data_IF_505721817192
#
_entry.id   IF_505721817192
#
_cell.length_a   1.000
_cell.length_b   1.000
_cell.length_c   1.000
_cell.angle_alpha   90.00
_cell.angle_beta   90.00
_cell.angle_gamma   90.00
#
_symmetry.space_group_name_H-M   'P 1'
#
loop_
_entity.id
_entity.type
_entity.pdbx_description
1 polymer ?
#
# COMPACT_ATOMS: atom_id res chain seq x y z
N UNK A 1 8.79 11.84 14.99
CA UNK A 1 8.64 10.07 15.20
C UNK A 1 8.20 9.81 14.40
N UNK A 2 7.93 8.87 13.43
CA UNK A 2 7.45 8.40 12.44
C UNK A 2 6.38 7.35 13.10
N UNK A 3 5.51 8.01 13.14
CA UNK A 3 4.20 6.63 13.32
C UNK A 3 4.20 5.25 12.94
N UNK A 4 4.09 4.45 13.04
CA UNK A 4 4.35 2.85 12.39
C UNK A 4 2.92 3.12 11.26
N UNK A 5 3.18 2.72 10.28
CA UNK A 5 2.41 3.10 9.17
C UNK A 5 1.10 1.97 9.06
N UNK A 6 1.51 0.95 9.83
CA UNK A 6 0.68 0.09 10.14
C UNK A 6 -0.48 0.10 11.65
N UNK A 7 -0.19 1.45 12.15
CA UNK A 7 -1.30 1.75 13.06
C UNK A 7 -2.70 2.01 12.81
N UNK A 8 -3.05 2.68 11.79
CA UNK A 8 -4.50 2.23 11.22
C UNK A 8 -4.74 2.54 9.73
N UNK A 9 -5.56 2.69 9.24
CA UNK A 9 -6.32 2.94 7.76
C UNK A 9 -5.01 4.02 7.30
N UNK A 10 -5.59 5.48 7.87
CA UNK A 10 -5.04 6.30 7.46
C UNK A 10 -3.21 6.47 7.30
N UNK A 11 -3.03 6.11 8.34
CA UNK A 11 -1.33 5.92 8.49
C UNK A 11 -0.51 5.15 7.46
N UNK A 12 -1.70 4.55 6.74
CA UNK A 12 -0.83 3.16 6.00
C UNK A 12 -1.32 3.86 4.63
N UNK A 13 -2.35 4.41 4.59
CA UNK A 13 -2.83 5.33 2.97
C UNK A 13 -1.91 6.22 2.77
N UNK A 14 -1.82 6.86 3.75
CA UNK A 14 -0.34 8.19 3.65
C UNK A 14 0.99 7.68 3.32
N UNK A 15 1.31 6.40 3.77
CA UNK A 15 2.59 6.24 3.69
C UNK A 15 2.44 5.27 2.28
N UNK A 16 1.59 5.15 1.42
CA UNK A 16 1.29 4.37 0.47
C UNK A 16 1.23 5.49 -0.66
N UNK A 17 0.41 6.50 -0.53
CA UNK A 17 0.10 7.99 -0.93
C UNK A 17 1.99 8.58 -1.39
N UNK A 18 2.70 9.11 -0.42
CA UNK A 18 4.12 9.27 -0.44
C UNK A 18 5.40 8.36 -0.77
N UNK A 19 5.28 6.96 -0.86
CA UNK A 19 6.09 6.32 -1.75
C UNK A 19 5.66 6.27 -3.19
N UNK A 20 4.38 6.38 -3.12
CA UNK A 20 4.00 6.36 -4.88
C UNK A 20 4.18 7.80 -5.86
N UNK A 21 4.20 9.01 -4.79
CA UNK A 21 4.81 10.26 -5.18
C UNK A 21 6.29 10.50 -5.31
N UNK A 22 7.14 9.65 -5.40
CA UNK A 22 8.31 9.73 -6.33
C UNK A 22 8.14 9.22 -7.87
N UNK A 23 9.69 10.01 -8.14
CA UNK A 23 9.85 10.41 -9.99
C UNK A 23 9.81 8.83 -10.47
N UNK A 24 10.00 7.50 -10.80
CA UNK A 24 10.45 6.72 -11.24
C UNK A 24 8.68 5.96 -10.90
N UNK A 25 8.08 6.53 -10.49
CA UNK A 25 6.17 6.59 -10.65
C UNK A 25 5.73 7.25 -11.37
N UNK A 26 4.96 6.67 -12.87
CA UNK A 26 4.53 7.65 -13.63
C UNK A 26 2.87 7.41 -13.44
N UNK A 27 2.47 6.49 -12.70
CA UNK A 27 0.52 6.66 -12.47
C UNK A 27 0.77 5.05 -11.38
N UNK A 28 -0.49 5.32 -10.50
CA UNK A 28 -0.79 4.32 -9.88
C UNK A 28 -2.36 3.93 -9.86
N UNK A 29 -2.75 3.03 -9.32
CA UNK A 29 -3.99 2.75 -8.53
C UNK A 29 -4.06 2.21 -7.55
N UNK A 30 -2.82 2.09 -6.83
CA UNK A 30 -3.45 1.10 -5.72
C UNK A 30 -4.47 2.26 -5.16
N UNK A 31 -5.16 1.52 -4.18
CA UNK A 31 -6.05 2.03 -3.17
C UNK A 31 -5.81 1.09 -2.12
N UNK A 32 -6.20 1.98 -0.62
CA UNK A 32 -5.97 0.91 0.62
C UNK A 32 -7.81 1.47 1.20
N UNK A 33 -8.10 0.31 1.87
CA UNK A 33 -9.66 0.30 2.13
C UNK A 33 -9.59 -0.42 3.13
N UNK A 34 -10.15 -0.40 4.26
CA UNK A 34 -11.03 -1.25 5.32
C UNK A 34 -11.87 -2.35 5.18
N UNK A 35 -11.34 -3.53 5.35
CA UNK A 35 -12.71 -4.86 5.52
C UNK A 35 -13.32 -4.65 6.54
N UNK A 36 -12.18 -4.68 7.88
CA UNK A 36 -13.18 -4.76 9.21
C UNK A 36 -12.41 -3.52 9.85
N UNK A 37 -12.90 -3.54 10.91
CA UNK A 37 -12.34 -2.17 11.65
C UNK A 37 -10.59 -2.22 12.27
N UNK A 38 -9.98 -3.85 12.09
CA UNK A 38 -8.78 -3.51 12.27
C UNK A 38 -8.22 -4.13 10.97
N UNK A 39 -8.69 -4.57 10.21
CA UNK A 39 -8.11 -5.01 9.16
C UNK A 39 -8.37 -4.04 7.28
N UNK A 40 -7.34 -4.15 6.76
CA UNK A 40 -7.57 -3.80 5.27
C UNK A 40 -7.06 -4.11 4.58
N UNK A 41 -6.86 -4.22 3.28
CA UNK A 41 -6.28 -4.22 2.11
C UNK A 41 -5.85 -2.90 0.81
N UNK A 42 -4.65 -3.46 0.91
CA UNK A 42 -3.97 -2.34 0.09
C UNK A 42 -3.70 -3.24 -1.72
N UNK A 43 -4.02 -2.57 -2.68
CA UNK A 43 -4.52 -3.19 -4.29
C UNK A 43 -3.99 -2.31 -4.77
N UNK A 44 -3.69 -3.03 -6.26
CA UNK A 44 -3.72 -2.32 -7.51
C UNK A 44 -2.36 -2.05 -8.41
N UNK A 45 -2.12 -1.13 -9.28
CA UNK A 45 -1.01 -1.55 -10.23
C UNK A 45 -0.09 -0.28 -10.08
N UNK A 46 0.90 -0.10 -9.88
CA UNK A 46 1.94 0.75 -9.83
C UNK A 46 2.95 1.12 -11.69
N UNK A 47 2.91 1.81 -12.29
CA UNK A 47 3.55 2.04 -13.77
C UNK A 47 4.39 2.67 -12.96
N UNK A 48 5.58 2.40 -13.41
CA UNK A 48 7.14 3.21 -14.06
C UNK A 48 7.40 3.70 -14.76
N UNK A 49 8.71 4.59 -14.78
CA UNK A 49 8.95 5.22 -16.35
C UNK A 49 9.76 4.70 -16.47
N UNK A 50 10.47 3.45 -16.31
CA UNK A 50 11.08 2.52 -17.02
C UNK A 50 10.18 1.47 -17.69
N UNK A 51 9.23 1.60 -17.88
CA UNK A 51 8.25 0.48 -18.40
C UNK A 51 8.18 -1.05 -18.06
N UNK A 52 8.25 -1.01 -16.35
CA UNK A 52 7.74 -1.87 -15.84
C UNK A 52 6.12 -1.64 -15.27
N UNK A 53 5.23 -2.70 -14.77
CA UNK A 53 4.02 -2.64 -14.28
C UNK A 53 4.39 -3.17 -13.05
N UNK A 54 4.57 -3.09 -11.93
CA UNK A 54 4.18 -3.74 -10.45
C UNK A 54 2.72 -3.86 -9.93
N UNK A 55 1.45 -4.81 -10.09
CA UNK A 55 0.70 -5.37 -9.66
C UNK A 55 0.93 -5.76 -8.01
N UNK A 56 0.20 -5.77 -7.43
CA UNK A 56 0.12 -5.56 -5.33
C UNK A 56 -1.15 -5.98 -5.17
N UNK A 57 -0.81 -6.70 -4.16
CA UNK A 57 -2.27 -6.67 -3.07
C UNK A 57 -1.38 -7.30 -2.08
N UNK A 58 -1.79 -6.68 -1.01
CA UNK A 58 -2.32 -6.83 0.36
C UNK A 58 -2.45 -7.06 1.45
N UNK A 59 -2.64 -7.54 2.52
CA UNK A 59 -3.28 -7.84 3.62
C UNK A 59 -2.98 -7.72 4.84
N UNK A 60 -3.62 -6.48 5.31
CA UNK A 60 -3.18 -5.28 6.30
C UNK A 60 -3.93 -5.89 7.78
N UNK A 61 -3.17 -6.22 9.10
CA UNK A 61 -3.69 -6.45 10.42
C UNK A 61 -2.91 -4.79 10.69
N UNK A 62 -3.99 -3.87 11.32
CA UNK A 62 -3.92 -2.55 12.12
C UNK A 62 -3.39 -3.25 13.61
N UNK A 63 -4.16 -4.18 14.59
CA UNK A 63 -4.24 -4.28 15.67
C UNK A 63 -2.53 -5.12 16.09
N UNK A 64 -1.84 -6.08 15.14
CA UNK A 64 -0.99 -6.40 14.41
C UNK A 64 0.03 -6.28 14.34
N UNK A 65 -0.39 -4.81 13.51
CA UNK A 65 0.58 -3.79 12.92
C UNK A 65 1.43 -4.73 11.79
N UNK A 66 1.08 -5.40 11.27
CA UNK A 66 1.92 -6.37 10.27
C UNK A 66 0.73 -6.49 8.80
N UNK A 67 1.69 -6.76 7.76
CA UNK A 67 1.33 -7.47 6.72
C UNK A 67 1.17 -9.21 6.79
N UNK A 68 -0.28 -8.89 6.97
CA UNK A 68 -0.54 -10.63 7.27
C UNK A 68 -0.12 -11.47 5.70
N UNK A 69 -0.48 -11.19 4.53
CA UNK A 69 -0.10 -11.76 3.23
C UNK A 69 -0.08 -10.71 2.09
N UNK A 70 0.91 -10.81 1.38
CA UNK A 70 1.07 -10.09 0.42
C UNK A 70 1.47 -10.91 -0.90
N UNK A 71 1.41 -10.07 -2.08
CA UNK A 71 1.57 -10.92 -3.68
C UNK A 71 1.80 -9.58 -4.37
N UNK A 72 3.33 -9.52 -5.00
CA UNK A 72 3.96 -8.89 -5.73
C UNK A 72 4.49 -9.13 -7.40
N UNK A 73 3.70 -9.03 -8.55
CA UNK A 73 3.54 -9.46 -9.88
C UNK A 73 4.02 -8.32 -10.87
N UNK A 74 4.96 -8.97 -11.75
CA UNK A 74 5.82 -8.01 -12.46
C UNK A 74 5.59 -7.90 -13.68
#
# INVERSE_FOLDING_TARGET
>A
MTAHPLQSLAAYSQCVAEVLDRPPVRRSTVAVWSVSPYTGIAEGEVWFSSGFRLRLREELDFEARLITSYGYEV
#
